data_IF_498192736941
#
_entry.id   IF_498192736941
#
_cell.length_a   1.000
_cell.length_b   1.000
_cell.length_c   1.000
_cell.angle_alpha   90.00
_cell.angle_beta   90.00
_cell.angle_gamma   90.00
#
_symmetry.space_group_name_H-M   'P 1'
#
loop_
_entity.id
_entity.type
_entity.pdbx_description
1 polymer ?
#
# COMPACT_ATOMS: atom_id res chain seq x y z
N UNK A 1 -15.02 43.06 -40.39
CA UNK A 1 -15.28 44.38 -38.75
C UNK A 1 -15.35 43.23 -37.60
N UNK A 2 -14.12 42.37 -37.31
CA UNK A 2 -14.00 41.46 -36.33
C UNK A 2 -14.43 41.48 -34.52
N UNK A 3 -15.08 41.16 -33.81
CA UNK A 3 -15.45 41.36 -32.58
C UNK A 3 -14.99 40.36 -31.92
N UNK A 4 -13.95 40.07 -31.50
CA UNK A 4 -13.39 38.99 -30.16
C UNK A 4 -14.00 38.68 -29.14
N UNK A 5 -14.93 37.58 -28.79
CA UNK A 5 -15.63 37.56 -27.61
C UNK A 5 -14.70 36.41 -26.80
N UNK A 6 -13.75 36.50 -25.89
CA UNK A 6 -13.69 35.95 -24.76
C UNK A 6 -14.00 35.90 -23.39
N UNK A 7 -15.19 35.39 -23.15
CA UNK A 7 -15.74 35.19 -22.05
C UNK A 7 -15.17 35.08 -21.11
N UNK A 8 -14.30 35.51 -20.03
CA UNK A 8 -13.58 35.22 -18.84
C UNK A 8 -14.81 34.77 -17.67
N UNK A 9 -14.97 34.06 -17.26
CA UNK A 9 -15.68 33.75 -16.25
C UNK A 9 -15.48 34.08 -15.30
N UNK A 10 -15.30 35.18 -14.33
CA UNK A 10 -14.69 35.56 -13.23
C UNK A 10 -15.83 34.80 -12.04
N UNK A 11 -15.46 33.92 -11.27
CA UNK A 11 -16.30 33.10 -10.36
C UNK A 11 -15.71 33.82 -9.67
N UNK A 12 -16.51 34.91 -8.18
CA UNK A 12 -16.11 35.06 -7.38
C UNK A 12 -16.89 34.36 -5.68
N UNK A 13 -15.73 33.43 -5.61
CA UNK A 13 -16.29 32.63 -4.12
C UNK A 13 -15.96 33.88 -2.85
N UNK A 14 -16.55 34.22 -2.82
CA UNK A 14 -16.50 34.83 -1.12
C UNK A 14 -16.07 33.46 0.17
N UNK A 15 -15.00 34.16 0.07
CA UNK A 15 -14.37 33.62 1.48
C UNK A 15 -14.82 33.13 2.92
N UNK A 16 -15.74 32.76 3.40
CA UNK A 16 -16.24 32.25 4.83
C UNK A 16 -15.62 30.93 5.55
N UNK A 17 -14.82 31.75 6.28
CA UNK A 17 -13.84 30.89 7.18
C UNK A 17 -14.01 29.37 7.42
N UNK A 18 -13.87 28.69 6.82
CA UNK A 18 -13.02 27.44 7.96
C UNK A 18 -13.66 26.18 7.43
N UNK A 19 -12.99 26.03 6.01
CA UNK A 19 -12.66 24.36 5.73
C UNK A 19 -11.38 24.68 4.35
N UNK A 20 -11.01 23.59 4.69
CA UNK A 20 -9.93 23.47 4.21
C UNK A 20 -9.94 22.59 2.23
N UNK A 21 -9.43 23.73 1.96
CA UNK A 21 -9.21 23.46 0.14
C UNK A 21 -8.86 21.89 0.16
N UNK A 22 -9.95 21.46 0.32
CA UNK A 22 -9.73 19.66 -0.92
C UNK A 22 -8.90 19.89 -1.94
N UNK A 23 -7.48 18.86 -2.16
CA UNK A 23 -6.95 18.80 -3.46
C UNK A 23 -7.03 19.05 -4.54
N UNK A 24 -6.68 19.99 -5.77
CA UNK A 24 -6.57 20.03 -6.92
C UNK A 24 -6.49 18.47 -7.32
N UNK A 25 -7.74 18.27 -8.09
CA UNK A 25 -7.63 16.83 -8.65
C UNK A 25 -6.90 17.11 -10.17
N UNK A 26 -5.52 16.76 -9.98
CA UNK A 26 -4.38 16.25 -11.24
C UNK A 26 -4.20 14.95 -11.74
N UNK A 27 -4.42 15.24 -12.73
CA UNK A 27 -4.70 14.26 -14.41
C UNK A 27 -2.95 13.79 -14.40
N UNK A 28 -2.89 12.37 -13.48
CA UNK A 28 -1.81 11.59 -13.70
C UNK A 28 -1.72 10.00 -14.13
N UNK A 29 -0.55 9.86 -14.62
CA UNK A 29 -0.10 8.47 -14.90
C UNK A 29 1.29 8.21 -14.07
N UNK A 30 0.81 6.86 -13.75
CA UNK A 30 1.98 5.83 -13.55
C UNK A 30 3.34 6.18 -14.41
N UNK A 31 4.54 6.50 -14.06
CA UNK A 31 6.15 6.36 -14.50
C UNK A 31 7.17 5.45 -14.04
N UNK A 32 7.99 4.81 -14.43
CA UNK A 32 9.24 4.39 -13.34
C UNK A 32 9.92 5.27 -13.81
N UNK A 33 11.05 5.38 -12.77
CA UNK A 33 11.82 6.73 -12.58
C UNK A 33 13.09 6.04 -13.47
N UNK A 34 13.17 4.99 -14.11
CA UNK A 34 14.31 4.66 -15.09
C UNK A 34 13.75 5.14 -16.27
N UNK A 35 12.57 5.45 -16.33
CA UNK A 35 11.70 5.93 -17.92
C UNK A 35 11.27 7.13 -17.57
N UNK A 36 11.40 8.18 -16.58
CA UNK A 36 11.19 9.13 -16.54
C UNK A 36 11.94 10.09 -17.15
N UNK A 37 11.56 11.30 -17.81
CA UNK A 37 11.75 12.77 -18.88
C UNK A 37 11.98 13.76 -17.61
N UNK A 38 12.86 14.61 -18.40
CA UNK A 38 13.06 16.10 -17.84
C UNK A 38 12.02 16.47 -18.07
N UNK A 39 11.45 17.74 -18.15
CA UNK A 39 10.31 18.26 -18.38
C UNK A 39 9.06 18.42 -17.82
N UNK A 40 8.85 17.41 -17.16
CA UNK A 40 7.91 17.10 -17.18
C UNK A 40 7.43 17.44 -15.36
N UNK A 41 5.95 17.22 -14.97
CA UNK A 41 5.29 17.87 -13.61
C UNK A 41 5.12 16.88 -12.68
N UNK A 42 5.60 16.43 -11.54
CA UNK A 42 5.22 15.78 -10.60
C UNK A 42 3.89 15.80 -10.17
N UNK A 43 2.90 14.81 -10.45
CA UNK A 43 1.75 15.03 -10.21
C UNK A 43 1.29 14.36 -8.26
N UNK A 44 2.08 13.70 -7.67
CA UNK A 44 2.52 13.41 -6.39
C UNK A 44 3.60 14.05 -5.65
N UNK A 45 3.48 13.94 -4.24
CA UNK A 45 4.59 14.33 -3.72
C UNK A 45 5.40 13.36 -3.31
N UNK A 46 6.19 12.80 -3.26
CA UNK A 46 7.52 11.78 -2.91
C UNK A 46 8.17 12.26 -1.95
N UNK A 47 8.29 11.10 -0.94
CA UNK A 47 8.58 10.83 0.61
C UNK A 47 9.32 9.61 0.16
N UNK A 48 10.47 10.04 1.06
CA UNK A 48 11.84 8.64 1.21
C UNK A 48 10.99 7.77 2.51
N UNK A 49 11.36 6.33 2.87
CA UNK A 49 11.65 5.69 3.74
C UNK A 49 11.12 5.76 5.18
N UNK A 50 11.94 7.53 5.58
CA UNK A 50 11.53 7.66 6.79
C UNK A 50 10.55 8.83 6.80
N UNK A 51 9.64 8.72 6.05
CA UNK A 51 8.62 10.09 5.81
C UNK A 51 8.72 11.40 5.17
N UNK A 52 10.61 11.49 5.02
CA UNK A 52 10.50 12.51 4.63
C UNK A 52 10.51 13.21 3.18
N UNK A 53 9.97 14.36 2.93
CA UNK A 53 9.43 14.88 2.12
C UNK A 53 10.90 15.23 0.61
N UNK A 54 10.91 14.22 -0.39
CA UNK A 54 11.90 14.90 -1.38
C UNK A 54 11.73 15.17 -2.23
N UNK A 55 11.06 15.24 -2.99
CA UNK A 55 10.35 16.33 -3.93
C UNK A 55 8.79 16.41 -3.93
N UNK A 56 8.06 17.82 -4.21
CA UNK A 56 7.13 17.98 -3.88
C UNK A 56 6.29 18.28 -5.23
N UNK A 57 4.84 17.75 -5.25
CA UNK A 57 3.89 17.50 -6.47
C UNK A 57 3.77 19.67 -6.95
N UNK A 58 3.88 19.17 -8.52
CA UNK A 58 3.62 20.27 -9.11
C UNK A 58 5.38 20.84 -9.48
N UNK A 59 6.50 20.02 -8.94
CA UNK A 59 7.91 20.10 -9.41
C UNK A 59 7.79 19.63 -10.74
N UNK A 60 8.41 20.62 -11.79
CA UNK A 60 9.17 20.26 -12.84
C UNK A 60 10.65 19.49 -13.03
N UNK A 61 10.64 17.93 -13.22
CA UNK A 61 11.97 17.48 -13.16
C UNK A 61 13.06 17.74 -14.36
N UNK A 62 13.95 18.08 -13.40
CA UNK A 62 15.18 17.88 -13.87
C UNK A 62 16.29 16.71 -13.99
N UNK A 63 17.23 16.81 -14.88
CA UNK A 63 18.25 15.75 -14.48
C UNK A 63 18.56 15.30 -13.25
N UNK A 64 19.09 16.20 -12.23
CA UNK A 64 19.69 16.52 -11.13
C UNK A 64 18.55 15.50 -10.34
N UNK A 65 17.04 15.92 -10.56
CA UNK A 65 15.69 15.22 -9.38
C UNK A 65 16.00 13.95 -9.99
N UNK A 66 15.88 13.67 -11.03
CA UNK A 66 15.84 12.07 -11.84
C UNK A 66 17.33 11.52 -10.78
N UNK A 67 18.49 11.88 -10.94
CA UNK A 67 19.28 11.38 -10.16
C UNK A 67 19.23 10.93 -8.84
N UNK A 68 18.73 12.05 -8.20
CA UNK A 68 18.20 12.38 -6.67
C UNK A 68 17.29 11.31 -6.42
N UNK A 69 16.11 11.03 -7.60
CA UNK A 69 15.19 9.83 -7.21
C UNK A 69 15.63 8.58 -7.26
N UNK A 70 16.50 8.48 -8.33
CA UNK A 70 17.37 6.83 -8.32
C UNK A 70 18.09 6.60 -7.31
N UNK A 71 18.92 7.49 -6.66
CA UNK A 71 19.95 7.71 -5.65
C UNK A 71 18.97 7.20 -4.60
N UNK A 72 18.27 7.68 -4.12
CA UNK A 72 16.65 7.38 -2.99
C UNK A 72 15.74 6.10 -3.27
N UNK A 73 16.47 5.27 -4.29
CA UNK A 73 15.30 4.31 -4.63
C UNK A 73 14.13 4.42 -4.70
N UNK A 74 13.79 5.40 -5.52
CA UNK A 74 12.22 5.52 -5.63
C UNK A 74 12.29 5.20 -7.12
N UNK A 75 11.48 4.04 -7.39
CA UNK A 75 11.19 3.70 -8.37
C UNK A 75 9.86 4.00 -9.35
N UNK A 76 8.86 4.44 -9.29
CA UNK A 76 7.94 4.71 -9.31
C UNK A 76 7.52 6.44 -8.76
N UNK A 77 6.77 7.04 -9.82
CA UNK A 77 6.57 8.69 -9.49
C UNK A 77 5.37 8.78 -10.43
N UNK A 78 4.41 9.49 -10.25
CA UNK A 78 3.14 10.49 -10.78
C UNK A 78 3.47 11.59 -11.10
N UNK A 79 3.40 11.64 -12.98
CA UNK A 79 3.44 13.30 -13.39
C UNK A 79 2.22 13.36 -14.03
N UNK A 80 1.64 14.61 -14.31
CA UNK A 80 0.61 15.22 -14.85
C UNK A 80 0.33 14.44 -16.54
N UNK A 81 -0.50 14.17 -17.01
CA UNK A 81 -0.84 14.02 -18.48
C UNK A 81 -2.01 14.22 -18.37
N UNK A 82 -2.62 15.29 -19.78
CA UNK A 82 -3.74 15.94 -20.58
C UNK A 82 -4.90 14.48 -21.07
N UNK A 83 -4.15 13.54 -21.23
CA UNK A 83 -4.80 12.35 -21.72
C UNK A 83 -5.30 11.76 -20.26
N UNK A 84 -5.54 12.17 -19.26
CA UNK A 84 -5.80 11.26 -18.45
C UNK A 84 -6.65 12.51 -17.27
N UNK A 85 -7.39 13.42 -17.49
CA UNK A 85 -7.73 14.55 -17.78
C UNK A 85 -9.39 14.11 -16.30
N UNK A 86 -9.78 12.85 -16.42
CA UNK A 86 -10.99 12.10 -15.82
C UNK A 86 -10.45 11.19 -15.36
N UNK A 87 -9.28 10.94 -14.83
CA UNK A 87 -8.55 9.88 -13.96
C UNK A 87 -8.10 9.95 -12.72
N UNK A 88 -8.77 10.77 -11.47
CA UNK A 88 -8.38 11.08 -9.92
C UNK A 88 -7.61 10.29 -9.58
N UNK A 89 -6.45 10.54 -9.10
CA UNK A 89 -5.68 9.87 -8.16
C UNK A 89 -5.35 10.72 -6.48
N UNK A 90 -5.81 10.15 -5.31
CA UNK A 90 -5.39 11.06 -4.20
C UNK A 90 -4.32 10.85 -3.75
N UNK A 91 -3.92 11.78 -3.10
CA UNK A 91 -2.60 12.06 -2.60
C UNK A 91 -2.13 11.99 -0.82
N UNK A 92 -3.83 12.33 -0.18
CA UNK A 92 -4.02 12.39 1.18
C UNK A 92 -3.29 11.10 2.01
N UNK A 93 -3.60 9.66 0.92
CA UNK A 93 -3.22 8.72 1.87
C UNK A 93 -1.56 8.96 2.07
N UNK A 94 -0.95 9.42 1.14
CA UNK A 94 0.90 9.33 1.25
C UNK A 94 0.91 10.64 1.99
N UNK A 95 0.64 11.27 2.72
CA UNK A 95 0.49 12.13 3.37
C UNK A 95 0.47 11.62 5.14
N UNK A 96 -0.47 10.94 4.90
CA UNK A 96 -0.97 10.46 6.29
C UNK A 96 -0.09 9.35 6.63
N UNK A 97 0.47 8.45 5.78
CA UNK A 97 1.38 7.67 5.63
C UNK A 97 2.72 8.07 6.22
N UNK A 98 3.04 9.42 5.65
CA UNK A 98 4.29 9.78 5.97
C UNK A 98 4.74 10.33 7.16
N UNK A 99 3.51 10.51 7.62
CA UNK A 99 3.31 11.72 9.04
C UNK A 99 3.25 10.45 10.04
N UNK A 100 2.73 9.35 9.86
CA UNK A 100 2.45 8.09 10.76
C UNK A 100 4.00 7.45 10.96
N UNK A 101 4.58 7.23 9.48
CA UNK A 101 5.99 6.58 9.70
C UNK A 101 6.48 7.32 10.19
N UNK A 102 6.42 9.01 10.31
CA UNK A 102 8.28 9.72 11.32
C UNK A 102 7.45 9.51 12.84
N UNK A 103 6.41 8.82 12.91
CA UNK A 103 6.11 8.67 14.53
C UNK A 103 6.12 7.36 15.21
N UNK A 104 6.82 6.67 14.26
CA UNK A 104 6.59 4.87 14.51
C UNK A 104 7.84 4.55 15.60
N UNK A 105 8.62 5.10 15.18
CA UNK A 105 10.05 4.82 16.57
C UNK A 105 9.64 5.07 17.40
N UNK A 106 9.00 6.68 17.68
CA UNK A 106 8.55 6.83 19.44
C UNK A 106 7.45 5.92 19.54
N UNK A 107 6.69 5.37 18.78
CA UNK A 107 5.52 4.45 19.30
C UNK A 107 6.13 2.97 20.00
N UNK A 108 6.86 2.57 19.07
CA UNK A 108 8.13 1.46 18.83
C UNK A 108 9.25 1.37 20.47
N UNK A 109 9.45 2.69 20.66
CA UNK A 109 10.44 3.36 22.03
C UNK A 109 9.41 2.86 23.10
N UNK A 110 8.35 4.05 23.07
CA UNK A 110 7.71 3.58 24.01
C UNK A 110 6.54 2.69 24.71
N UNK A 111 6.31 1.82 23.70
CA UNK A 111 6.00 0.61 24.14
C UNK A 111 6.77 -0.37 25.00
N UNK A 112 8.12 -0.53 24.25
CA UNK A 112 9.29 -1.27 24.91
C UNK A 112 10.18 -0.54 26.20
N UNK A 113 9.81 0.34 26.49
CA UNK A 113 10.10 1.37 27.66
C UNK A 113 9.02 0.87 29.12
N UNK A 114 7.91 0.27 28.59
CA UNK A 114 7.10 -0.42 29.86
C UNK A 114 6.09 1.63 29.97
N UNK A 115 6.28 3.01 29.65
CA UNK A 115 5.70 3.84 30.14
C UNK A 115 4.10 3.48 29.53
N UNK A 116 3.25 3.43 29.79
CA UNK A 116 1.84 3.29 29.67
C UNK A 116 0.94 4.46 29.19
N UNK A 117 1.52 5.67 29.76
CA UNK A 117 1.16 6.69 29.00
C UNK A 117 1.38 7.13 27.42
N UNK A 118 2.80 7.09 27.85
CA UNK A 118 3.36 7.16 26.36
C UNK A 118 3.20 6.17 25.26
N UNK A 119 3.02 5.19 25.84
CA UNK A 119 2.49 4.31 24.93
C UNK A 119 0.88 4.68 24.14
N UNK A 120 0.22 4.94 25.38
CA UNK A 120 -0.94 5.22 24.91
C UNK A 120 -1.60 6.28 23.58
N UNK A 121 -0.94 7.79 24.53
CA UNK A 121 -0.83 8.81 23.34
C UNK A 121 -0.04 7.89 22.11
N UNK A 122 0.76 7.63 21.98
CA UNK A 122 1.26 7.12 20.58
C UNK A 122 -0.07 6.38 19.77
N UNK A 123 -0.68 5.77 20.44
CA UNK A 123 -1.08 4.46 19.73
C UNK A 123 -2.70 5.76 19.72
N UNK A 124 -2.85 6.48 20.25
CA UNK A 124 -4.02 7.50 19.28
C UNK A 124 -3.29 8.40 18.41
N UNK A 125 -1.90 8.16 18.62
CA UNK A 125 -1.77 8.76 16.99
C UNK A 125 -2.37 8.24 15.68
N UNK A 126 -2.63 7.00 15.68
CA UNK A 126 -2.44 5.74 14.81
C UNK A 126 -4.30 6.19 14.35
N UNK A 127 -4.77 7.03 15.27
CA UNK A 127 -6.15 7.11 14.59
C UNK A 127 -6.74 7.99 13.49
N UNK A 128 -5.50 8.64 13.11
CA UNK A 128 -5.95 9.47 12.27
C UNK A 128 -5.84 8.85 10.39
N UNK A 129 -5.18 7.36 10.72
CA UNK A 129 -5.39 6.27 9.57
C UNK A 129 -6.45 6.07 9.23
N UNK A 130 -6.71 5.61 10.35
CA UNK A 130 -8.47 4.54 10.66
C UNK A 130 -9.36 5.86 9.98
N UNK A 131 -9.15 6.56 10.99
CA UNK A 131 -10.60 7.93 10.58
C UNK A 131 -10.59 8.60 9.24
N UNK A 132 -9.10 8.54 8.65
CA UNK A 132 -9.23 8.55 6.97
C UNK A 132 -9.64 7.34 6.04
N UNK A 133 -9.07 6.16 5.89
CA UNK A 133 -9.58 4.80 5.79
C UNK A 133 -11.63 4.63 5.85
N UNK A 134 -12.09 4.86 7.24
CA UNK A 134 -13.30 4.86 7.87
C UNK A 134 -13.78 5.96 6.85
N UNK A 135 -13.37 7.14 6.48
CA UNK A 135 -14.59 8.69 6.03
C UNK A 135 -14.58 8.01 4.22
N UNK A 136 -13.51 7.66 3.89
CA UNK A 136 -13.43 7.28 2.25
C UNK A 136 -14.26 6.13 2.10
N UNK A 137 -14.82 6.65 0.69
CA UNK A 137 -15.47 6.10 0.08
C UNK A 137 -15.22 4.49 -0.35
N UNK A 138 -15.39 4.18 -1.78
CA UNK A 138 -14.54 2.87 -2.24
C UNK A 138 -13.61 3.51 -2.35
N UNK A 139 -12.14 3.57 -1.75
CA UNK A 139 -11.11 3.89 -1.87
C UNK A 139 -10.18 2.88 -2.54
N UNK A 140 -10.15 3.04 -4.00
CA UNK A 140 -8.98 1.77 -4.79
C UNK A 140 -7.80 2.04 -4.21
N UNK A 141 -7.34 1.23 -3.58
CA UNK A 141 -5.91 0.89 -3.33
C UNK A 141 -5.56 0.29 -4.49
N UNK A 142 -3.95 0.91 -5.22
CA UNK A 142 -3.57 0.12 -5.61
C UNK A 142 -2.24 -0.68 -4.70
N UNK A 143 -1.63 -1.76 -5.45
CA UNK A 143 -0.78 -2.81 -4.66
C UNK A 143 0.05 -2.16 -5.03
N UNK A 144 0.77 -0.95 -6.15
CA UNK A 144 2.01 -0.26 -6.08
C UNK A 144 2.17 0.60 -5.62
N UNK A 145 1.27 1.33 -4.89
CA UNK A 145 1.39 2.68 -3.54
C UNK A 145 2.02 1.55 -2.33
N UNK A 146 1.13 0.65 -2.19
CA UNK A 146 1.81 0.11 -1.41
C UNK A 146 3.27 -0.74 -1.16
N UNK A 147 4.17 -0.55 -1.75
CA UNK A 147 5.42 -1.08 -2.38
C UNK A 147 6.55 -0.54 -1.26
N UNK A 148 7.18 -1.28 -0.38
CA UNK A 148 7.99 -0.86 0.76
C UNK A 148 9.63 -1.64 -0.26
N UNK A 149 10.13 -0.06 0.03
CA UNK A 149 11.58 -0.06 -0.63
C UNK A 149 12.69 -0.49 0.46
N UNK A 150 12.82 -1.06 1.22
CA UNK A 150 14.33 -0.91 1.95
C UNK A 150 14.12 -2.25 3.20
N UNK A 151 14.60 -2.43 3.81
CA UNK A 151 15.24 -3.28 5.02
C UNK A 151 14.35 -3.21 6.11
N UNK A 152 13.65 -3.89 6.83
CA UNK A 152 12.92 -4.08 8.06
C UNK A 152 12.70 -2.16 8.54
N UNK A 153 11.75 -2.10 7.95
CA UNK A 153 11.51 -0.55 8.49
C UNK A 153 9.60 -0.37 8.92
N UNK A 154 9.47 0.17 10.27
CA UNK A 154 8.46 0.67 10.33
C UNK A 154 7.24 1.18 8.70
N UNK A 155 7.64 1.01 7.79
CA UNK A 155 7.14 0.60 6.58
C UNK A 155 6.48 -0.06 6.12
N UNK A 156 6.68 -1.38 6.69
CA UNK A 156 6.08 -2.37 6.24
C UNK A 156 4.89 -3.34 7.37
N UNK A 157 5.09 -2.46 8.32
CA UNK A 157 4.25 -2.43 9.50
C UNK A 157 2.99 -1.37 9.26
N UNK A 158 3.33 0.05 8.66
CA UNK A 158 2.20 1.00 8.00
C UNK A 158 1.27 0.28 6.94
N UNK A 159 2.08 -0.34 5.94
CA UNK A 159 1.38 -1.01 4.70
C UNK A 159 0.84 -2.07 5.16
N UNK A 160 1.50 -2.81 5.73
CA UNK A 160 0.66 -4.11 6.97
C UNK A 160 -0.69 -3.41 7.38
N UNK A 161 -0.49 -2.37 8.47
CA UNK A 161 -1.26 -1.79 8.61
C UNK A 161 -3.06 -0.99 7.82
N UNK A 162 -2.23 -0.24 6.50
CA UNK A 162 -2.88 0.33 5.76
C UNK A 162 -4.11 -1.25 5.30
N UNK A 163 -3.27 -1.97 5.10
CA UNK A 163 -4.08 -3.02 3.84
C UNK A 163 -5.05 -3.98 5.15
N UNK A 164 -4.66 -4.38 6.22
CA UNK A 164 -5.77 -4.89 7.22
C UNK A 164 -6.59 -4.01 7.30
N UNK A 165 -6.93 -2.61 7.47
CA UNK A 165 -7.62 -1.54 7.50
C UNK A 165 -8.51 -1.76 6.43
N UNK A 166 -8.35 -1.63 5.18
CA UNK A 166 -9.36 -1.67 4.10
C UNK A 166 -9.98 -3.13 4.04
N UNK A 167 -9.58 -3.93 4.54
CA UNK A 167 -10.14 -5.13 3.76
C UNK A 167 -10.91 -5.46 5.12
N UNK A 168 -10.51 -4.72 6.29
CA UNK A 168 -11.19 -5.12 7.42
C UNK A 168 -12.33 -4.16 6.99
N UNK A 169 -12.80 -2.92 6.62
CA UNK A 169 -13.77 -1.74 6.06
C UNK A 169 -14.96 -3.01 5.01
N UNK A 170 -13.96 -3.72 4.36
CA UNK A 170 -14.55 -4.82 2.92
C UNK A 170 -15.37 -5.69 3.54
N UNK A 171 -15.14 -5.95 5.25
CA UNK A 171 -15.21 -7.52 5.60
C UNK A 171 -16.85 -6.37 6.58
N UNK A 172 -16.87 -4.92 6.65
CA UNK A 172 -18.11 -4.71 7.16
C UNK A 172 -17.37 -4.03 8.61
N UNK A 173 -16.07 -3.84 8.87
CA UNK A 173 -16.21 -3.91 10.52
C UNK A 173 -16.16 -2.30 10.44
N UNK A 174 -16.91 -1.90 11.90
CA UNK A 174 -16.99 -1.03 12.51
C UNK A 174 -15.74 0.22 12.47
N UNK A 175 -15.67 1.68 12.69
CA UNK A 175 -14.83 1.87 13.48
C UNK A 175 -14.08 1.58 14.37
N UNK A 176 -14.95 1.35 15.43
CA UNK A 176 -14.19 0.69 16.93
C UNK A 176 -13.28 -0.50 15.91
N UNK A 177 -13.89 -1.58 15.49
CA UNK A 177 -13.41 -2.81 15.36
C UNK A 177 -12.21 -2.65 14.48
N UNK A 178 -12.37 -1.67 13.69
CA UNK A 178 -10.91 -1.30 12.97
C UNK A 178 -9.77 -0.54 13.19
N UNK A 179 -10.29 0.16 14.26
CA UNK A 179 -9.13 0.73 15.47
C UNK A 179 -8.26 -0.10 15.81
N UNK A 180 -8.85 -1.36 16.15
CA UNK A 180 -8.44 -2.60 16.97
C UNK A 180 -7.46 -3.11 15.69
N UNK A 181 -8.29 -3.40 14.98
CA UNK A 181 -6.98 -4.17 13.77
C UNK A 181 -6.00 -3.08 13.45
N UNK A 182 -5.99 -1.99 13.19
CA UNK A 182 -5.01 -1.23 12.48
C UNK A 182 -3.57 -1.80 13.87
N UNK A 183 -4.18 -1.19 14.86
CA UNK A 183 -3.19 -1.20 16.05
C UNK A 183 -2.52 -2.84 16.47
N UNK A 184 -3.51 -3.87 15.91
CA UNK A 184 -2.91 -4.87 15.84
C UNK A 184 -1.78 -5.10 14.90
N UNK A 185 -2.26 -4.44 13.79
CA UNK A 185 -1.52 -5.04 12.05
C UNK A 185 -0.41 -3.44 12.52
N UNK A 186 -0.43 -2.40 13.19
CA UNK A 186 0.79 -2.15 12.87
C UNK A 186 2.10 -2.39 13.90
N UNK A 187 1.55 -3.14 15.06
CA UNK A 187 2.25 -3.35 15.58
C UNK A 187 2.65 -5.22 15.89
N UNK A 188 2.32 -5.86 14.61
CA UNK A 188 2.66 -7.21 14.86
C UNK A 188 3.62 -8.01 14.91
N UNK A 189 5.02 -6.89 14.54
CA UNK A 189 6.60 -7.10 14.15
C UNK A 189 7.07 -6.27 15.73
N UNK A 190 6.72 -5.85 16.80
CA UNK A 190 6.88 -5.20 17.77
C UNK A 190 7.77 -5.81 18.86
N UNK A 191 7.55 -7.42 18.53
CA UNK A 191 8.56 -7.96 19.29
C UNK A 191 10.05 -8.37 19.16
N UNK A 192 10.14 -7.63 17.37
CA UNK A 192 11.61 -8.12 16.85
C UNK A 192 12.59 -6.65 17.61
N UNK A 193 11.78 -6.03 18.18
CA UNK A 193 12.43 -4.80 19.41
C UNK A 193 13.47 -5.83 20.18
N UNK A 194 13.09 -7.11 20.58
CA UNK A 194 13.31 -8.12 21.70
C UNK A 194 14.83 -9.01 20.74
N UNK A 195 14.84 -9.07 19.46
CA UNK A 195 15.91 -10.16 18.75
C UNK A 195 16.57 -9.02 18.48
N UNK A 196 17.93 -9.74 18.25
CA UNK A 196 19.44 -8.85 18.23
C UNK A 196 19.69 -8.51 16.51
N UNK A 197 19.87 -6.95 16.68
CA UNK A 197 19.65 -6.47 15.52
C UNK A 197 20.80 -7.23 14.86
N UNK A 198 21.91 -7.76 14.81
CA UNK A 198 22.81 -8.50 13.51
C UNK A 198 21.88 -9.60 12.94
N UNK A 199 21.08 -10.40 13.52
CA UNK A 199 20.01 -11.09 12.56
C UNK A 199 18.85 -10.98 12.32
N UNK A 200 18.39 -9.48 12.57
CA UNK A 200 17.51 -8.86 12.20
C UNK A 200 17.85 -8.57 10.41
N UNK A 201 19.05 -7.54 10.46
CA UNK A 201 19.82 -6.41 9.64
C UNK A 201 20.81 -8.04 8.57
N UNK A 202 20.47 -8.90 8.74
CA UNK A 202 21.59 -10.45 8.19
C UNK A 202 21.45 -9.93 7.03
N UNK A 203 22.66 -9.93 5.74
CA UNK A 203 22.97 -10.11 4.37
C UNK A 203 22.72 -11.44 3.91
N UNK A 204 21.85 -11.70 3.65
CA UNK A 204 21.50 -13.46 3.56
C UNK A 204 20.15 -14.40 4.06
N UNK A 205 20.24 -15.85 3.75
CA UNK A 205 20.01 -16.53 4.54
C UNK A 205 19.84 -16.99 5.79
N UNK A 206 19.17 -16.90 6.51
CA UNK A 206 19.07 -17.35 8.25
C UNK A 206 19.60 -18.64 8.30
N UNK A 207 20.27 -19.14 9.26
CA UNK A 207 20.27 -20.74 9.61
C UNK A 207 19.16 -21.19 10.70
N UNK A 208 18.70 -22.22 10.62
CA UNK A 208 17.77 -23.05 10.92
C UNK A 208 17.58 -22.33 12.49
N UNK A 209 18.92 -22.39 13.28
CA UNK A 209 18.91 -22.16 14.96
C UNK A 209 18.52 -20.18 14.46
N UNK A 210 19.11 -19.41 13.90
CA UNK A 210 18.88 -18.72 13.54
C UNK A 210 17.34 -17.90 13.46
N UNK A 211 16.31 -18.62 12.76
CA UNK A 211 15.23 -18.36 12.26
C UNK A 211 14.48 -18.91 13.33
N UNK A 212 14.63 -19.89 14.13
CA UNK A 212 13.90 -20.16 15.86
C UNK A 212 14.07 -18.91 16.73
N UNK A 213 15.31 -18.25 16.40
CA UNK A 213 15.33 -16.88 17.17
C UNK A 213 14.41 -16.17 17.07
N UNK A 214 14.36 -16.22 15.64
CA UNK A 214 13.59 -14.81 14.86
C UNK A 214 12.02 -15.19 15.01
N UNK A 215 11.49 -16.43 15.25
CA UNK A 215 10.00 -17.27 15.49
C UNK A 215 9.46 -16.61 16.67
N UNK A 216 10.72 -16.11 17.78
CA UNK A 216 10.36 -15.80 18.98
C UNK A 216 9.09 -14.21 19.02
N UNK A 217 9.52 -13.35 18.12
CA UNK A 217 9.40 -12.42 18.11
C UNK A 217 7.57 -12.38 18.19
N UNK A 218 6.74 -13.20 17.83
CA UNK A 218 5.30 -12.91 17.99
C UNK A 218 4.76 -12.99 19.68
N UNK A 219 6.07 -13.78 20.52
CA UNK A 219 5.90 -14.52 21.81
C UNK A 219 6.24 -13.08 22.67
N UNK A 220 7.26 -12.52 21.62
CA UNK A 220 7.86 -10.91 22.67
C UNK A 220 7.13 -10.01 22.08
N UNK A 221 6.38 -9.84 21.34
CA UNK A 221 5.25 -8.92 20.94
C UNK A 221 4.06 -9.20 21.82
N UNK A 222 3.36 -9.97 21.97
CA UNK A 222 2.58 -10.54 23.04
C UNK A 222 2.79 -9.89 24.29
N UNK A 223 4.43 -10.39 25.11
CA UNK A 223 4.61 -9.98 26.22
C UNK A 223 4.53 -7.77 26.39
N UNK A 224 5.31 -7.89 25.49
CA UNK A 224 5.35 -6.39 25.20
C UNK A 224 3.78 -5.73 25.51
N UNK A 225 2.84 -5.97 25.03
CA UNK A 225 1.36 -5.93 24.74
C UNK A 225 0.52 -6.01 26.09
N UNK A 226 1.15 -7.31 26.79
CA UNK A 226 0.42 -7.68 28.06
C UNK A 226 1.06 -6.89 29.05
N UNK A 227 2.28 -6.35 28.61
CA UNK A 227 2.93 -5.08 29.90
C UNK A 227 2.23 -4.16 29.71
N UNK A 228 2.03 -3.65 28.52
CA UNK A 228 1.11 -2.38 28.71
C UNK A 228 -0.24 -2.18 28.94
N UNK A 229 -1.00 -3.48 29.49
CA UNK A 229 -2.47 -4.01 29.72
C UNK A 229 -3.40 -2.74 28.82
N UNK A 230 -4.85 -3.20 28.90
CA UNK A 230 -5.61 -2.39 28.34
C UNK A 230 -6.04 -2.34 26.69
N UNK A 231 -5.28 -3.26 26.42
CA UNK A 231 -5.78 -3.84 24.85
C UNK A 231 -6.31 -4.85 24.86
N UNK A 232 -7.33 -5.02 24.00
CA UNK A 232 -8.18 -6.22 23.96
C UNK A 232 -7.85 -7.51 23.61
N UNK A 233 -7.79 -8.64 24.24
CA UNK A 233 -7.32 -10.14 23.33
C UNK A 233 -7.79 -10.04 21.95
N UNK A 234 -8.21 -9.38 21.46
CA UNK A 234 -8.07 -9.86 19.47
C UNK A 234 -7.01 -9.19 19.44
N UNK A 235 -6.44 -7.91 20.17
CA UNK A 235 -5.19 -7.00 19.37
C UNK A 235 -4.23 -7.96 19.01
N UNK A 236 -4.45 -8.34 21.03
CA UNK A 236 -2.69 -9.48 21.02
C UNK A 236 -3.02 -10.68 20.95
N UNK A 237 -3.75 -11.20 20.26
CA UNK A 237 -4.23 -12.49 19.31
C UNK A 237 -3.50 -12.00 18.18
N UNK A 238 -4.21 -10.91 17.46
CA UNK A 238 -3.98 -10.67 15.74
C UNK A 238 -1.88 -10.67 15.98
N UNK A 239 -1.26 -9.58 17.46
CA UNK A 239 0.38 -10.26 16.79
C UNK A 239 0.60 -11.17 17.37
N UNK A 240 0.24 -11.80 18.67
CA UNK A 240 0.71 -13.26 18.78
C UNK A 240 0.50 -14.53 17.65
N UNK A 241 -0.46 -14.12 17.10
CA UNK A 241 -0.41 -15.47 15.79
C UNK A 241 -0.12 -15.54 14.45
N UNK A 242 0.07 -13.83 14.15
CA UNK A 242 0.10 -13.57 12.54
C UNK A 242 1.14 -14.36 12.28
N UNK A 243 1.60 -15.41 12.16
CA UNK A 243 2.33 -16.16 11.42
C UNK A 243 2.20 -17.59 11.95
N UNK A 244 0.69 -18.04 12.37
CA UNK A 244 -0.29 -19.36 12.47
C UNK A 244 -0.58 -19.47 10.76
N UNK A 245 -0.83 -20.23 10.08
CA UNK A 245 -1.27 -21.04 9.49
C UNK A 245 -2.53 -21.76 9.62
N UNK A 246 -3.42 -21.90 8.08
CA UNK A 246 -4.56 -22.16 8.10
C UNK A 246 -4.61 -23.73 8.32
N UNK A 247 -4.01 -23.92 8.11
CA UNK A 247 -3.56 -25.47 7.74
C UNK A 247 -2.78 -25.96 9.23
N UNK A 248 -2.39 -25.17 9.96
CA UNK A 248 -1.77 -25.50 11.01
C UNK A 248 -0.39 -25.28 11.23
N UNK A 249 0.51 -25.51 10.31
CA UNK A 249 1.86 -25.57 9.91
C UNK A 249 2.54 -24.51 10.53
N UNK A 250 2.13 -23.29 11.13
CA UNK A 250 2.39 -22.37 11.13
C UNK A 250 3.03 -22.15 12.67
N UNK A 251 3.51 -21.10 13.26
CA UNK A 251 3.90 -20.62 14.46
C UNK A 251 3.23 -19.60 14.90
N UNK A 252 3.29 -18.91 16.25
CA UNK A 252 4.04 -19.81 17.74
C UNK A 252 3.33 -21.29 18.09
N UNK A 253 2.17 -21.02 17.87
CA UNK A 253 0.83 -22.63 18.50
C UNK A 253 0.81 -23.79 17.99
N UNK A 254 1.06 -23.11 16.70
CA UNK A 254 0.33 -24.32 15.22
C UNK A 254 -1.18 -23.95 15.31
N UNK A 255 -2.15 -22.99 15.49
CA UNK A 255 -3.36 -22.94 15.74
C UNK A 255 -3.78 -23.65 14.04
N UNK A 256 -4.98 -23.57 14.29
CA UNK A 256 -5.65 -24.67 12.90
C UNK A 256 -7.04 -23.22 12.57
N UNK A 257 -7.20 -23.48 11.81
CA UNK A 257 -8.17 -22.56 10.68
C UNK A 257 -9.08 -21.19 12.22
N UNK A 258 -10.24 -21.73 12.26
CA UNK A 258 -10.86 -20.75 13.64
C UNK A 258 -10.38 -20.59 14.74
N UNK A 259 -9.43 -21.28 15.20
CA UNK A 259 -8.61 -21.10 16.33
C UNK A 259 -7.89 -20.36 16.73
N UNK A 260 -7.81 -19.74 15.04
CA UNK A 260 -6.43 -18.50 14.75
C UNK A 260 -7.38 -17.60 14.79
N UNK A 261 -7.21 -16.33 15.61
CA UNK A 261 -7.78 -15.42 15.60
C UNK A 261 -8.13 -14.11 14.12
N UNK A 262 -9.23 -14.02 14.02
CA UNK A 262 -9.59 -13.36 12.88
C UNK A 262 -8.49 -12.52 12.42
N UNK A 263 -8.43 -11.40 13.56
CA UNK A 263 -7.05 -10.30 12.71
C UNK A 263 -6.17 -11.27 13.07
N UNK A 264 -5.53 -12.39 13.45
CA UNK A 264 -4.60 -12.82 12.82
C UNK A 264 -4.40 -13.65 11.04
N UNK A 265 -5.35 -13.64 11.34
CA UNK A 265 -6.10 -14.69 9.51
C UNK A 265 -5.67 -13.07 8.85
N UNK A 266 -6.17 -12.03 9.32
CA UNK A 266 -6.13 -10.88 7.98
C UNK A 266 -4.72 -10.13 7.86
N UNK A 267 -4.29 -10.11 9.27
CA UNK A 267 -2.71 -9.62 8.92
C UNK A 267 -1.67 -10.48 8.41
N UNK A 268 -2.02 -11.74 9.05
CA UNK A 268 -0.88 -12.84 7.66
C UNK A 268 -1.29 -12.47 6.12
N UNK A 269 -2.18 -12.39 5.67
CA UNK A 269 -2.58 -12.19 4.35
C UNK A 269 -1.68 -10.86 3.95
N UNK A 270 -1.77 -9.49 4.61
CA UNK A 270 -1.47 -8.52 4.36
C UNK A 270 0.28 -8.34 4.29
N UNK A 271 0.29 -8.99 5.66
CA UNK A 271 1.96 -9.38 5.92
C UNK A 271 3.05 -9.89 4.93
N UNK A 272 2.49 -11.22 4.30
CA UNK A 272 3.27 -12.10 3.49
C UNK A 272 3.14 -10.93 2.38
N UNK A 273 2.16 -10.73 2.07
CA UNK A 273 1.91 -9.80 0.65
C UNK A 273 3.05 -8.67 0.54
N UNK A 274 3.20 -7.02 2.05
CA UNK A 274 3.52 -6.20 2.02
C UNK A 274 5.26 -6.93 2.05
N UNK A 275 5.83 -8.38 2.41
CA UNK A 275 6.71 -8.52 2.59
C UNK A 275 7.44 -9.23 1.59
N UNK A 276 6.84 -9.71 0.55
CA UNK A 276 6.99 -10.26 -0.53
C UNK A 276 7.02 -8.65 -2.04
N UNK A 277 6.43 -7.90 -1.44
CA UNK A 277 6.00 -7.21 -2.47
C UNK A 277 7.57 -5.84 -2.32
N UNK A 278 8.07 -6.13 -1.24
CA UNK A 278 9.10 -5.15 -0.62
C UNK A 278 10.44 -5.73 -1.44
N UNK A 279 11.48 -4.55 -2.01
CA UNK A 279 12.68 -4.82 -2.32
C UNK A 279 13.27 -5.49 -1.09
N UNK A 280 14.31 -6.39 -1.21
CA UNK A 280 15.42 -7.05 -0.13
C UNK A 280 16.78 -7.04 -0.68
N UNK A 281 17.47 -7.04 -0.08
CA UNK A 281 19.15 -6.47 -0.38
C UNK A 281 19.23 -8.13 -1.40
N UNK A 282 18.72 -9.21 -1.05
CA UNK A 282 19.29 -10.28 -1.19
C UNK A 282 18.43 -11.32 -2.17
N UNK A 283 16.85 -10.55 -2.35
CA UNK A 283 15.91 -10.83 -3.10
C UNK A 283 15.48 -9.92 -4.27
N UNK A 284 15.50 -10.58 -5.65
CA UNK A 284 14.45 -9.95 -6.18
C UNK A 284 13.14 -9.82 -6.29
N UNK A 285 12.50 -8.86 -5.88
CA UNK A 285 11.33 -8.55 -5.56
C UNK A 285 10.00 -9.52 -6.40
N UNK A 286 9.07 -9.98 -5.77
CA UNK A 286 7.85 -9.84 -6.72
C UNK A 286 7.40 -9.11 -7.11
N UNK A 287 7.11 -8.87 -8.73
CA UNK A 287 6.00 -8.20 -8.93
C UNK A 287 4.78 -7.89 -8.49
N UNK A 288 3.96 -7.08 -8.62
CA UNK A 288 2.31 -6.93 -7.42
C UNK A 288 1.54 -7.96 -7.66
N UNK A 289 1.87 -8.31 -9.46
CA UNK A 289 1.28 -9.35 -9.70
C UNK A 289 1.56 -11.10 -9.27
N UNK A 290 2.69 -11.48 -9.21
CA UNK A 290 3.43 -12.27 -8.83
C UNK A 290 3.36 -12.67 -7.20
N UNK A 291 3.00 -11.48 -6.47
CA UNK A 291 3.10 -11.74 -5.00
C UNK A 291 1.31 -11.66 -5.02
N UNK A 292 0.39 -11.00 -5.83
CA UNK A 292 -1.11 -11.15 -5.93
C UNK A 292 -1.18 -13.22 -5.94
N UNK A 293 -1.00 -13.40 -7.24
CA UNK A 293 -0.85 -14.76 -7.38
C UNK A 293 -0.44 -15.87 -6.15
N UNK A 294 0.74 -15.49 -5.57
CA UNK A 294 1.11 -16.09 -4.17
C UNK A 294 -0.37 -16.12 -2.90
N UNK A 295 -0.57 -14.85 -2.93
CA UNK A 295 -1.73 -15.00 -1.68
C UNK A 295 -2.77 -15.69 -2.01
N UNK A 296 -2.80 -15.46 -3.89
CA UNK A 296 -4.08 -16.38 -4.23
C UNK A 296 -4.32 -18.21 -3.92
N UNK A 297 -2.74 -18.49 -4.84
CA UNK A 297 -2.11 -20.18 -4.32
C UNK A 297 -2.26 -20.84 -2.45
N UNK A 298 -2.00 -19.27 -2.30
CA UNK A 298 -1.85 -20.11 -0.34
C UNK A 298 -3.49 -20.41 0.25
N UNK A 299 -4.39 -19.59 -0.41
CA UNK A 299 -5.64 -19.68 0.31
C UNK A 299 -6.07 -21.54 0.56
N UNK A 300 -6.58 -21.81 1.73
CA UNK A 300 -6.74 -22.85 2.41
C UNK A 300 -5.44 -24.05 2.69
N UNK A 301 -4.34 -23.30 3.13
CA UNK A 301 -3.24 -23.58 3.37
C UNK A 301 -2.42 -22.66 4.54
N UNK A 302 -2.04 -21.61 3.77
CA UNK A 302 -1.71 -20.30 4.34
C UNK A 302 -2.51 -19.80 4.99
N UNK A 303 -3.47 -19.62 4.21
CA UNK A 303 -4.55 -18.48 4.47
C UNK A 303 -5.86 -18.93 4.33
N UNK A 304 -6.21 -18.44 5.21
CA UNK A 304 -8.08 -18.05 5.67
C UNK A 304 -9.05 -18.58 3.90
N UNK A 305 -9.48 -18.97 3.33
CA UNK A 305 -9.90 -19.15 1.98
C UNK A 305 -11.04 -17.37 2.05
N UNK A 306 -11.76 -17.45 3.13
CA UNK A 306 -12.85 -16.38 3.00
C UNK A 306 -11.72 -15.08 3.28
N UNK A 307 -10.68 -14.77 4.20
CA UNK A 307 -9.82 -13.88 3.98
C UNK A 307 -9.03 -13.13 2.54
N UNK A 308 -8.53 -14.32 2.08
CA UNK A 308 -8.18 -14.93 0.67
C UNK A 308 -9.16 -14.03 -0.83
N UNK A 309 -10.26 -14.52 -0.70
CA UNK A 309 -11.72 -13.91 -1.65
C UNK A 309 -11.62 -12.12 -1.12
N UNK A 310 -12.07 -12.14 -0.09
CA UNK A 310 -11.85 -10.79 0.45
C UNK A 310 -10.65 -9.48 -0.53
N UNK A 311 -9.68 -10.30 0.23
CA UNK A 311 -8.05 -9.74 -0.34
C UNK A 311 -8.35 -9.66 -1.74
N UNK A 312 -9.02 -10.69 -2.92
CA UNK A 312 -8.80 -10.57 -3.73
C UNK A 312 -10.34 -9.87 -4.73
N UNK A 313 -10.82 -9.51 -3.12
CA UNK A 313 -12.09 -7.89 -4.28
C UNK A 313 -11.50 -7.00 -3.69
N UNK A 314 -10.49 -6.84 -2.86
CA UNK A 314 -10.40 -5.16 -2.40
C UNK A 314 -9.43 -4.58 -3.14
N UNK A 315 -8.65 -5.52 -3.68
CA UNK A 315 -7.29 -4.70 -3.86
C UNK A 315 -6.90 -4.52 -5.20
N UNK A 316 -6.38 -3.76 -6.65
CA UNK A 316 -6.65 -3.57 -7.73
C UNK A 316 -5.01 -3.80 -8.21
N UNK A 317 -5.03 -4.76 -8.89
CA UNK A 317 -3.43 -5.45 -9.56
C UNK A 317 -2.75 -4.26 -10.22
N UNK A 318 -3.53 -3.77 -11.00
CA UNK A 318 -2.85 -2.79 -12.04
C UNK A 318 -3.80 -1.40 -11.61
N UNK A 319 -2.41 0.07 -11.15
CA UNK A 319 -3.08 1.21 -10.83
C UNK A 319 -3.75 2.32 -11.73
N UNK A 320 -4.74 2.92 -11.75
CA UNK A 320 -5.13 4.00 -12.61
C UNK A 320 -3.62 4.62 -12.95
N UNK A 321 -3.64 5.75 -14.03
CA UNK A 321 -3.10 5.57 -14.78
C UNK A 321 -1.51 4.89 -14.80
N UNK A 322 -1.64 3.50 -14.74
CA UNK A 322 -0.48 2.41 -15.15
C UNK A 322 -0.90 2.58 -16.58
N UNK A 323 0.63 2.58 -17.57
CA UNK A 323 1.20 2.20 -18.68
C UNK A 323 0.74 0.43 -18.75
N UNK A 324 0.09 0.05 -19.52
CA UNK A 324 -0.31 -1.47 -19.44
C UNK A 324 -0.55 -2.12 -21.39
N UNK A 325 0.34 -3.29 -21.32
CA UNK A 325 0.46 -4.07 -22.60
C UNK A 325 -0.24 -4.90 -22.53
N UNK A 326 -1.54 -4.81 -23.29
CA UNK A 326 -2.42 -6.16 -23.72
C UNK A 326 -1.87 -7.34 -24.87
N UNK A 327 -2.10 -8.57 -24.40
CA UNK A 327 -1.99 -9.64 -25.58
C UNK A 327 -2.12 -9.76 -26.63
N UNK A 328 -3.13 -8.55 -27.28
CA UNK A 328 -3.05 -8.79 -28.27
C UNK A 328 -2.24 -7.56 -29.07
N UNK A 329 -1.24 -6.99 -28.16
CA UNK A 329 -0.44 -6.18 -28.76
C UNK A 329 -0.39 -4.81 -28.80
N UNK A 330 -1.52 -4.18 -27.75
CA UNK A 330 -1.94 -2.74 -28.10
C UNK A 330 -1.40 -2.43 -26.63
N UNK A 331 -1.26 -1.18 -26.78
CA UNK A 331 -0.53 0.05 -25.10
C UNK A 331 -1.60 1.03 -24.83
N UNK A 332 -2.33 0.70 -23.59
CA UNK A 332 -3.01 1.97 -23.23
C UNK A 332 -2.84 2.26 -21.42
N UNK A 333 -3.35 3.07 -21.09
CA UNK A 333 -3.78 3.68 -19.46
C UNK A 333 -4.89 3.19 -18.47
N UNK A 334 -4.60 2.21 -17.84
CA UNK A 334 -5.51 2.08 -17.04
C UNK A 334 -6.69 2.99 -16.48
N UNK A 335 -7.74 3.32 -16.48
CA UNK A 335 -9.09 4.67 -16.61
C UNK A 335 -9.88 4.32 -15.83
N UNK A 336 -10.10 2.97 -15.30
CA UNK A 336 -11.21 2.51 -14.24
C UNK A 336 -11.25 1.03 -13.90
N UNK A 337 -11.45 1.02 -12.74
CA UNK A 337 -11.10 -0.33 -12.00
C UNK A 337 -12.96 -0.96 -12.18
N UNK A 338 -12.92 -2.51 -12.17
CA UNK A 338 -14.04 -3.26 -12.29
C UNK A 338 -14.32 -4.04 -10.75
N UNK A 339 -14.91 -3.43 -9.90
CA UNK A 339 -14.85 -3.78 -8.58
C UNK A 339 -14.45 -5.54 -8.09
N UNK A 340 -15.47 -6.37 -8.70
CA UNK A 340 -15.27 -7.53 -8.74
C UNK A 340 -14.05 -8.79 -9.48
N UNK A 341 -13.45 -7.41 -10.37
CA UNK A 341 -12.53 -8.08 -10.94
C UNK A 341 -11.66 -7.36 -11.30
N UNK A 342 -10.59 -7.35 -10.18
CA UNK A 342 -9.36 -6.11 -9.85
C UNK A 342 -8.30 -6.66 -10.84
N UNK A 343 -8.11 -7.47 -11.37
CA UNK A 343 -7.23 -7.98 -12.55
C UNK A 343 -7.65 -7.66 -14.27
N UNK A 344 -8.90 -7.63 -14.28
CA UNK A 344 -9.44 -6.74 -15.11
C UNK A 344 -9.90 -5.08 -15.44
N UNK A 345 -9.05 -4.24 -15.63
CA UNK A 345 -9.87 -2.95 -15.19
C UNK A 345 -10.47 -2.67 -17.00
N UNK A 346 -10.53 -1.52 -17.09
CA UNK A 346 -10.85 -0.65 -18.07
C UNK A 346 -10.04 -0.05 -18.43
N UNK A 347 -9.19 0.04 -20.08
CA UNK A 347 -7.83 -0.02 -20.55
C UNK A 347 -8.01 0.98 -21.40
N UNK A 348 -7.98 2.67 -21.95
CA UNK A 348 -8.11 3.47 -22.61
C UNK A 348 -6.96 3.27 -23.54
N UNK A 349 -7.06 2.62 -24.67
CA UNK A 349 -5.72 2.32 -25.32
C UNK A 349 -5.43 3.48 -26.15
N UNK A 350 -3.95 3.69 -26.80
CA UNK A 350 -3.36 4.79 -27.34
C UNK A 350 -2.59 4.56 -28.18
N UNK A 351 -1.89 3.23 -28.34
CA UNK A 351 -1.13 2.63 -29.03
C UNK A 351 -0.59 1.52 -29.66
N UNK A 352 -0.41 1.12 -30.87
CA UNK A 352 -0.52 0.13 -31.50
C UNK A 352 0.96 -0.65 -31.69
N UNK A 353 1.25 -1.54 -30.68
CA UNK A 353 2.82 -2.11 -31.21
C UNK A 353 3.11 -2.65 -32.37
N UNK A 354 2.08 -3.13 -32.96
CA UNK A 354 2.28 -4.29 -34.18
C UNK A 354 2.72 -3.35 -35.33
N UNK A 355 1.70 -1.93 -35.11
CA UNK A 355 2.10 -1.67 -35.95
C UNK A 355 2.73 0.01 -35.81
N UNK A 356 3.28 -0.24 -34.69
CA UNK A 356 4.39 1.08 -34.75
C UNK A 356 3.77 2.58 -34.23
N UNK A 357 2.48 2.65 -34.55
CA UNK A 357 1.88 4.54 -34.33
C UNK A 357 0.91 4.20 -33.58
N UNK A 358 0.76 5.35 -32.97
CA UNK A 358 -0.90 5.70 -31.96
C UNK A 358 -1.98 5.44 -32.88
N UNK A 359 -2.62 5.13 -32.10
CA UNK A 359 -4.39 5.24 -32.29
C UNK A 359 -5.06 6.13 -32.09
N UNK A 360 -6.50 6.29 -32.49
CA UNK A 360 -7.53 7.27 -31.90
C UNK A 360 -7.81 6.70 -30.38
N UNK A 361 -7.67 7.13 -29.34
CA UNK A 361 -8.08 6.67 -28.11
C UNK A 361 -9.42 6.08 -27.57
N UNK A 362 -9.62 4.98 -27.73
CA UNK A 362 -11.10 3.94 -27.52
C UNK A 362 -10.51 3.58 -26.06
N UNK A 363 -11.93 2.88 -24.91
CA UNK A 363 -11.68 2.23 -24.12
C UNK A 363 -11.84 0.90 -24.58
N UNK A 364 -11.37 -0.38 -23.53
CA UNK A 364 -11.36 -2.02 -24.01
C UNK A 364 -12.00 -1.80 -22.34
N UNK A 365 -12.85 -2.69 -22.21
CA UNK A 365 -13.47 -2.99 -20.71
C UNK A 365 -13.20 -4.42 -21.00
N UNK A 366 -11.84 -4.73 -19.90
CA UNK A 366 -11.34 -6.24 -19.63
C UNK A 366 -11.92 -7.48 -19.19
N UNK A 367 -13.25 -6.92 -18.99
CA UNK A 367 -14.40 -8.13 -18.21
C UNK A 367 -15.27 -8.75 -19.44
N UNK A 368 -15.81 -7.81 -20.67
CA UNK A 368 -16.10 -7.91 -21.43
C UNK A 368 -15.44 -8.59 -22.96
N UNK A 369 -14.07 -8.02 -22.71
CA UNK A 369 -13.07 -8.74 -23.38
C UNK A 369 -12.40 -9.76 -23.19
N UNK A 370 -12.92 -10.79 -22.28
CA UNK A 370 -11.97 -12.01 -21.83
C UNK A 370 -11.20 -12.38 -22.08
N UNK A 371 -10.87 -12.67 -23.68
CA UNK A 371 -9.40 -13.19 -24.40
C UNK A 371 -8.76 -12.13 -24.49
N UNK A 372 -8.82 -11.08 -23.94
CA UNK A 372 -7.83 -9.85 -23.97
C UNK A 372 -7.14 -9.94 -22.52
N UNK A 373 -5.58 -10.01 -22.04
CA UNK A 373 -5.20 -9.64 -20.63
C UNK A 373 -4.29 -8.90 -20.20
N UNK A 374 -3.53 -8.30 -19.17
CA UNK A 374 -2.87 -7.77 -19.46
C UNK A 374 -1.42 -8.57 -19.22
N UNK A 375 -0.19 -8.25 -20.01
CA UNK A 375 0.75 -8.82 -20.64
C UNK A 375 2.01 -8.14 -19.67
N UNK A 376 1.71 -7.21 -19.19
CA UNK A 376 2.67 -6.30 -18.25
C UNK A 376 2.28 -5.22 -18.01
N UNK A 377 2.96 -4.42 -17.31
CA UNK A 377 3.49 -2.71 -17.03
C UNK A 377 4.39 -1.99 -17.47
N UNK A 378 4.57 -1.32 -18.17
CA UNK A 378 5.02 -0.51 -19.09
C UNK A 378 5.87 0.99 -18.41
#
# INVERSE_FOLDING_TARGET
MYIDKSVQLQINIEVSSGLSLKGVVEFMKMVFVRDLKTEVIIGKSIYNNAGKLLIKSGTKTSKENIAFLKKNMVFIVYVEDEKLEDVKIDDELDEIKSNTLEKMPEIFNNLCSGDRESAREALENMNNLVDYISSEGDVNINLYELKTYDQYTYIHCIDTGIMACFLGKRMGYNKEKLKKLAISALLHDVGKTKIPNELINKAGKLTDEEFKILRFHPGYGKEILDQLGGLEEDVVNGVYQHHEKYDGTGYPAGLKKDDISEFARIISVCDVFTAVSANRAYRKRFDPNEAYELILSGSGTMFDPSIVERFRRTFFVYPLGACVKLSNGIEGYVVKQNENFPDRPIVRVTYDIKADKPISPYEIDLVEKYNIVISGVI
#
